data_IF_014635430032
#
_entry.id   IF_014635430032
#
_cell.length_a   1.000
_cell.length_b   1.000
_cell.length_c   1.000
_cell.angle_alpha   90.00
_cell.angle_beta   90.00
_cell.angle_gamma   90.00
#
_symmetry.space_group_name_H-M   'P 1'
#
loop_
_entity.id
_entity.type
_entity.pdbx_description
1 polymer ?
#
# COMPACT_ATOMS: atom_id res chain seq x y z
N UNK A 1 38.50 2.67 3.18
CA UNK A 1 37.38 3.36 2.48
C UNK A 1 36.05 2.40 3.46
N UNK A 2 34.96 3.45 3.49
CA UNK A 2 33.78 3.14 4.02
C UNK A 2 32.56 2.24 3.50
N UNK A 3 32.65 0.60 3.45
CA UNK A 3 31.81 -0.20 2.49
C UNK A 3 30.55 0.11 2.88
N UNK A 4 29.26 0.29 2.45
CA UNK A 4 27.88 0.44 2.45
C UNK A 4 26.92 -0.46 1.96
N UNK A 5 26.51 -1.33 2.33
CA UNK A 5 24.98 -2.20 1.64
C UNK A 5 23.81 -0.86 1.68
N UNK A 6 23.36 -0.84 0.21
CA UNK A 6 22.70 -0.65 -0.23
C UNK A 6 21.51 -1.02 -1.47
N UNK A 7 20.35 0.28 -1.74
CA UNK A 7 19.81 -0.27 -3.15
C UNK A 7 20.08 0.99 -3.96
N UNK A 8 20.63 0.38 -5.18
CA UNK A 8 20.85 0.72 -6.24
C UNK A 8 19.34 0.47 -7.53
N UNK A 9 18.70 2.10 -8.06
CA UNK A 9 17.90 1.99 -8.83
C UNK A 9 17.79 1.69 -9.89
N UNK A 10 17.04 0.93 -10.70
CA UNK A 10 17.35 -0.01 -12.04
C UNK A 10 16.12 0.01 -12.37
N UNK A 11 15.25 -0.19 -13.77
CA UNK A 11 14.43 -0.47 -14.20
C UNK A 11 13.76 0.91 -14.74
N UNK A 12 12.47 0.80 -15.38
CA UNK A 12 11.52 1.99 -16.46
C UNK A 12 10.82 2.84 -15.55
N UNK A 13 10.53 3.88 -16.14
CA UNK A 13 9.56 5.13 -15.46
C UNK A 13 8.42 4.41 -15.07
N UNK A 14 8.00 4.78 -13.63
CA UNK A 14 6.72 4.04 -13.06
C UNK A 14 6.83 1.89 -13.10
N UNK A 15 8.08 1.73 -13.25
CA UNK A 15 8.58 0.57 -12.79
C UNK A 15 9.67 0.48 -12.06
N UNK A 16 9.84 0.71 -10.84
CA UNK A 16 11.06 0.50 -10.03
C UNK A 16 11.61 -0.70 -9.97
N UNK A 17 12.64 -0.80 -9.72
CA UNK A 17 13.22 -2.76 -9.66
C UNK A 17 14.53 -2.09 -9.14
N UNK A 18 14.97 -2.64 -8.23
CA UNK A 18 16.02 -2.33 -6.96
C UNK A 18 17.07 -3.29 -6.81
N UNK A 19 18.58 -2.97 -7.31
CA UNK A 19 19.40 -4.13 -6.90
C UNK A 19 20.19 -3.89 -6.10
N UNK A 20 20.50 -4.72 -4.64
CA UNK A 20 20.71 -4.77 -3.23
C UNK A 20 22.51 -4.85 -3.31
N UNK A 21 23.16 -3.65 -3.02
CA UNK A 21 24.78 -3.83 -3.62
C UNK A 21 25.67 -3.46 -2.42
N UNK A 22 26.48 -3.70 -2.47
CA UNK A 22 27.88 -3.42 -1.74
C UNK A 22 28.40 -1.99 -2.68
N UNK A 23 28.74 -1.09 -1.94
CA UNK A 23 29.28 0.33 -2.43
C UNK A 23 30.09 1.00 -1.84
N UNK A 24 31.08 1.65 -2.27
CA UNK A 24 31.63 2.87 -1.28
C UNK A 24 31.06 3.52 -1.18
N UNK A 25 30.81 4.49 0.39
CA UNK A 25 30.09 5.55 0.92
C UNK A 25 30.25 6.61 -0.23
N UNK A 26 31.43 7.13 -0.53
CA UNK A 26 31.53 8.18 -1.97
C UNK A 26 30.70 7.90 -3.33
N UNK A 27 30.63 6.95 -3.59
CA UNK A 27 30.28 6.06 -5.24
C UNK A 27 28.60 6.67 -4.77
N UNK A 28 28.12 7.20 -6.19
CA UNK A 28 26.62 7.41 -6.50
C UNK A 28 25.63 6.52 -6.45
N UNK A 29 24.30 6.82 -6.23
CA UNK A 29 23.76 5.82 -6.18
C UNK A 29 23.74 4.52 -6.94
N UNK A 30 23.70 5.15 -8.22
CA UNK A 30 23.71 4.12 -9.07
C UNK A 30 24.47 4.09 -9.91
N UNK A 31 25.64 4.45 -9.31
CA UNK A 31 27.36 3.74 -9.95
C UNK A 31 28.21 2.80 -10.24
N UNK A 32 29.18 2.91 -9.81
CA UNK A 32 29.90 1.90 -9.54
C UNK A 32 30.08 1.33 -8.12
N UNK A 33 29.40 -0.41 -8.35
CA UNK A 33 29.60 -0.95 -7.06
C UNK A 33 30.56 -2.40 -6.84
N UNK A 34 30.78 -2.62 -5.92
CA UNK A 34 32.35 -3.95 -5.64
C UNK A 34 31.14 -5.28 -6.22
N UNK A 35 29.59 -5.69 -5.47
CA UNK A 35 29.13 -6.83 -5.38
C UNK A 35 27.97 -6.57 -5.63
N UNK A 36 26.84 -6.81 -6.22
CA UNK A 36 25.67 -7.32 -6.09
C UNK A 36 25.16 -8.57 -5.27
N UNK A 37 24.51 -8.68 -4.27
CA UNK A 37 23.70 -9.40 -3.30
C UNK A 37 22.72 -9.47 -3.43
N UNK A 38 21.79 -9.10 -4.04
CA UNK A 38 20.53 -9.36 -4.28
C UNK A 38 19.63 -8.11 -5.35
N UNK A 39 18.17 -8.57 -4.84
CA UNK A 39 17.20 -7.80 -5.76
C UNK A 39 16.29 -7.35 -4.79
N UNK A 40 15.72 -6.29 -5.14
CA UNK A 40 14.30 -5.86 -4.79
C UNK A 40 13.16 -5.28 -5.54
N UNK A 41 12.10 -5.89 -5.78
CA UNK A 41 10.85 -5.69 -6.70
C UNK A 41 9.93 -4.98 -5.63
N UNK A 42 9.59 -4.09 -5.41
CA UNK A 42 8.48 -3.26 -4.60
C UNK A 42 7.22 -3.69 -5.85
N UNK A 43 7.22 -3.79 -7.04
CA UNK A 43 6.13 -3.89 -7.40
C UNK A 43 5.09 -5.32 -7.27
N UNK A 44 5.82 -6.58 -6.91
CA UNK A 44 5.47 -7.87 -6.49
C UNK A 44 4.58 -7.65 -4.91
N UNK A 45 3.71 -8.68 -5.11
CA UNK A 45 3.11 -8.77 -3.73
C UNK A 45 3.86 -9.06 -2.62
N UNK A 46 3.71 -8.47 -1.22
CA UNK A 46 4.04 -8.81 -0.34
C UNK A 46 4.63 -10.36 -0.14
N UNK A 47 3.94 -11.05 -0.06
CA UNK A 47 3.97 -12.46 -0.09
C UNK A 47 4.93 -13.32 -1.10
N UNK A 48 5.15 -12.72 -2.35
CA UNK A 48 5.81 -13.44 -3.27
C UNK A 48 7.35 -13.31 -2.43
N UNK A 49 7.53 -14.23 -2.79
CA UNK A 49 9.15 -14.44 -2.82
C UNK A 49 10.32 -13.47 -3.68
N UNK A 50 9.56 -14.12 -4.72
CA UNK A 50 10.19 -12.80 -6.16
C UNK A 50 10.65 -11.31 -5.83
N UNK A 51 9.73 -11.14 -4.87
CA UNK A 51 9.47 -9.48 -4.30
C UNK A 51 11.15 -9.19 -3.88
N UNK A 52 11.57 -10.18 -3.15
CA UNK A 52 12.98 -10.10 -2.13
C UNK A 52 14.03 -11.24 -2.07
N UNK A 53 14.69 -11.46 -3.08
CA UNK A 53 15.75 -12.40 -3.51
C UNK A 53 17.32 -11.82 -2.74
N UNK A 54 17.59 -12.38 -1.87
CA UNK A 54 19.15 -12.46 -1.16
C UNK A 54 20.09 -13.59 -0.98
N UNK A 55 21.27 -13.46 -1.16
CA UNK A 55 22.16 -14.61 -1.24
C UNK A 55 22.61 -13.67 0.51
N UNK A 56 22.23 -14.84 1.93
CA UNK A 56 22.38 -14.81 2.95
C UNK A 56 23.81 -14.65 3.16
N UNK A 57 24.42 -15.49 2.47
CA UNK A 57 26.01 -15.92 2.88
C UNK A 57 26.75 -14.70 2.11
N UNK A 58 26.17 -14.45 1.04
CA UNK A 58 27.51 -12.78 1.19
C UNK A 58 26.80 -12.12 1.74
N UNK A 59 25.46 -11.59 2.21
CA UNK A 59 25.37 -10.65 3.21
C UNK A 59 26.57 -10.73 4.52
N UNK A 60 26.32 -12.02 4.60
CA UNK A 60 27.06 -12.18 6.04
C UNK A 60 28.52 -11.78 5.88
N UNK A 61 29.03 -12.25 5.11
CA UNK A 61 30.75 -12.21 4.34
C UNK A 61 30.68 -10.60 4.46
N UNK A 62 29.83 -9.77 3.50
CA UNK A 62 30.57 -8.64 3.77
C UNK A 62 30.24 -7.13 4.82
N UNK A 63 28.79 -7.86 6.00
CA UNK A 63 29.06 -7.61 7.04
C UNK A 63 30.40 -7.61 8.28
N UNK A 64 30.43 -9.22 7.75
CA UNK A 64 32.16 -9.50 9.00
C UNK A 64 32.82 -8.47 8.26
N UNK A 65 32.84 -8.08 7.40
CA UNK A 65 34.54 -6.94 6.60
C UNK A 65 34.02 -5.63 7.08
N UNK A 66 32.79 -5.35 7.31
CA UNK A 66 32.47 -4.21 8.26
C UNK A 66 31.76 -2.95 6.94
N UNK A 67 31.25 -3.80 6.40
CA UNK A 67 30.04 -3.33 5.22
C UNK A 67 28.48 -3.14 5.90
N UNK A 68 28.13 -1.53 6.23
CA UNK A 68 27.03 -1.48 7.10
C UNK A 68 26.10 -1.15 6.12
N UNK A 69 24.71 -1.86 6.67
CA UNK A 69 23.65 -1.63 5.99
C UNK A 69 22.96 -0.41 6.17
N UNK A 70 22.47 0.18 5.13
CA UNK A 70 21.67 1.45 5.26
C UNK A 70 19.88 0.70 5.79
N UNK A 71 19.13 1.91 6.65
CA UNK A 71 17.92 1.82 7.44
C UNK A 71 16.96 0.60 6.26
N UNK A 72 16.54 1.21 5.17
CA UNK A 72 16.24 0.26 4.37
C UNK A 72 16.52 -1.21 4.05
N UNK A 73 17.68 -1.73 3.72
CA UNK A 73 18.31 -2.29 3.75
C UNK A 73 18.29 -3.25 4.90
N UNK A 74 18.84 -2.46 5.86
CA UNK A 74 18.09 -3.57 7.61
C UNK A 74 16.96 -3.64 7.87
N UNK A 75 15.87 -3.33 7.42
CA UNK A 75 14.61 -3.54 7.75
C UNK A 75 14.06 -5.00 6.63
N UNK A 76 14.54 -4.81 5.66
CA UNK A 76 14.64 -5.58 4.35
C UNK A 76 15.09 -7.26 4.96
N UNK A 77 16.34 -7.34 5.44
CA UNK A 77 17.07 -8.28 5.72
C UNK A 77 16.58 -8.75 6.96
N UNK A 78 16.63 -7.72 7.99
CA UNK A 78 16.28 -8.46 9.38
C UNK A 78 14.82 -9.21 8.99
N UNK A 79 13.62 -9.10 8.39
CA UNK A 79 12.60 -10.21 7.96
C UNK A 79 13.45 -11.77 7.77
N UNK A 80 14.85 -11.49 7.05
CA UNK A 80 14.85 -12.74 6.63
C UNK A 80 16.28 -13.71 7.98
N UNK A 81 16.05 -12.52 8.98
CA UNK A 81 16.66 -13.02 10.31
C UNK A 81 18.21 -12.79 10.51
N UNK A 82 18.52 -12.09 9.28
CA UNK A 82 20.32 -12.04 9.00
C UNK A 82 21.00 -10.92 9.86
N UNK A 83 20.08 -9.97 10.26
CA UNK A 83 20.43 -8.76 10.95
C UNK A 83 19.19 -8.54 11.77
N UNK A 84 19.76 -7.40 12.50
CA UNK A 84 18.84 -7.20 14.30
C UNK A 84 18.18 -6.20 13.45
N UNK A 85 16.99 -6.09 13.90
CA UNK A 85 16.20 -4.54 13.52
C UNK A 85 16.08 -3.40 13.99
N UNK A 86 16.81 -2.84 13.02
CA UNK A 86 17.04 -1.12 13.18
C UNK A 86 16.26 -0.55 13.85
N UNK A 87 17.05 -0.28 15.06
CA UNK A 87 16.60 1.01 16.21
C UNK A 87 15.49 2.28 15.33
N UNK A 88 14.99 2.37 14.88
CA UNK A 88 14.11 3.56 14.33
C UNK A 88 13.82 4.61 15.42
N UNK A 89 13.88 5.77 15.25
CA UNK A 89 13.37 6.82 16.41
C UNK A 89 12.26 7.31 16.08
N UNK A 90 10.93 7.06 17.13
CA UNK A 90 10.02 7.39 17.01
C UNK A 90 10.01 9.22 16.08
N UNK A 91 9.32 9.17 14.73
CA UNK A 91 9.34 10.91 14.75
C UNK A 91 8.15 11.23 15.44
N UNK A 92 8.70 12.58 15.65
CA UNK A 92 7.34 13.22 16.70
C UNK A 92 5.98 13.39 15.66
N UNK A 93 5.03 13.01 16.21
CA UNK A 93 3.73 12.53 15.58
C UNK A 93 3.04 14.13 15.03
N UNK A 94 2.38 14.47 13.92
CA UNK A 94 1.75 15.51 14.05
C UNK A 94 1.13 15.82 14.98
N UNK A 95 0.81 16.96 15.60
CA UNK A 95 0.20 17.62 16.53
C UNK A 95 -1.21 17.46 16.35
N UNK A 96 -2.25 16.85 17.48
CA UNK A 96 -3.21 16.51 17.38
C UNK A 96 -3.95 17.91 16.80
N UNK A 97 -5.64 17.48 15.38
CA UNK A 97 -5.47 18.71 15.37
C UNK A 97 -6.65 19.68 16.50
N UNK A 98 -5.74 20.64 16.45
CA UNK A 98 -6.85 22.18 17.74
C UNK A 98 -8.27 21.97 17.87
N UNK A 99 -8.44 22.13 19.23
CA UNK A 99 -9.75 22.08 19.96
C UNK A 99 -10.95 22.47 18.54
N UNK A 100 -10.40 23.85 18.44
CA UNK A 100 -11.13 24.78 17.22
C UNK A 100 -11.53 23.70 15.78
N UNK A 101 -10.46 22.98 15.49
CA UNK A 101 -10.67 22.28 14.34
C UNK A 101 -11.81 20.82 14.34
N UNK A 102 -11.64 20.17 15.96
CA UNK A 102 -12.54 19.56 16.38
C UNK A 102 -13.86 19.44 16.36
N UNK A 103 -14.20 21.06 17.35
CA UNK A 103 -15.20 21.91 16.96
C UNK A 103 -16.02 22.11 15.79
N UNK A 104 -15.13 22.53 14.84
CA UNK A 104 -15.82 22.86 13.28
C UNK A 104 -16.19 21.31 12.78
N UNK A 105 -15.22 20.41 12.89
CA UNK A 105 -15.73 18.98 12.32
C UNK A 105 -17.04 18.29 12.99
N UNK A 106 -16.97 18.79 14.13
CA UNK A 106 -18.49 18.16 15.12
C UNK A 106 -19.43 19.13 14.33
N UNK A 107 -19.58 19.92 14.50
CA UNK A 107 -20.61 21.25 14.05
C UNK A 107 -21.13 20.72 12.59
N UNK A 108 -19.83 20.82 11.41
CA UNK A 108 -20.24 19.90 10.24
C UNK A 108 -20.86 18.44 10.13
N UNK A 109 -20.57 17.49 11.36
CA UNK A 109 -20.99 16.27 11.12
C UNK A 109 -22.69 16.54 11.69
N UNK A 110 -22.65 17.49 12.41
CA UNK A 110 -24.03 17.84 12.72
C UNK A 110 -25.12 18.32 12.13
N UNK A 111 -24.59 19.12 10.99
CA UNK A 111 -25.37 19.88 9.99
C UNK A 111 -25.65 18.86 9.19
N UNK A 112 -24.70 18.10 8.54
CA UNK A 112 -24.83 16.78 7.96
C UNK A 112 -25.95 15.79 8.01
N UNK A 113 -25.99 15.25 9.38
CA UNK A 113 -26.99 14.31 10.02
C UNK A 113 -28.38 14.49 9.23
N UNK A 114 -28.98 15.70 9.66
CA UNK A 114 -30.61 15.85 9.61
C UNK A 114 -30.80 16.06 7.73
N UNK A 115 -29.55 16.08 6.97
CA UNK A 115 -30.05 16.49 5.46
C UNK A 115 -29.99 15.06 4.76
N UNK A 116 -29.13 13.99 5.35
CA UNK A 116 -29.59 12.56 4.92
C UNK A 116 -30.56 11.71 5.55
N UNK A 117 -30.96 11.95 6.28
CA UNK A 117 -32.44 11.38 7.02
C UNK A 117 -33.60 12.10 5.86
N UNK A 118 -33.56 13.58 5.69
CA UNK A 118 -34.50 14.08 4.77
C UNK A 118 -34.33 13.15 3.98
N UNK A 119 -33.32 12.74 2.76
CA UNK A 119 -33.59 12.26 1.89
C UNK A 119 -33.73 10.82 2.12
N UNK A 120 -33.65 10.12 2.67
CA UNK A 120 -33.87 8.38 3.05
C UNK A 120 -35.82 8.85 3.14
N UNK A 121 -35.95 9.51 3.86
CA UNK A 121 -37.48 9.72 3.94
C UNK A 121 -38.20 10.09 2.44
N UNK A 122 -37.53 10.99 1.62
CA UNK A 122 -38.57 11.27 0.25
C UNK A 122 -38.26 10.24 -0.31
N UNK A 123 -36.97 9.10 -0.38
CA UNK A 123 -36.82 8.11 -1.07
C UNK A 123 -37.77 7.08 -0.80
N UNK A 124 -38.00 6.97 0.27
CA UNK A 124 -38.74 6.35 0.87
C UNK A 124 -40.50 6.23 0.33
N UNK A 125 -41.24 7.61 -0.01
CA UNK A 125 -42.74 7.68 -0.23
C UNK A 125 -42.36 8.30 -1.49
N UNK A 126 -41.45 7.73 -2.94
CA UNK A 126 -41.85 7.58 -4.14
C UNK A 126 -41.67 6.29 -4.20
N UNK A 127 -40.67 5.24 -3.66
CA UNK A 127 -41.05 3.41 -3.48
C UNK A 127 -42.25 3.33 -3.56
N UNK A 128 -42.66 4.40 -2.55
CA UNK A 128 -44.25 3.40 -2.33
C UNK A 128 -45.12 3.09 -3.44
N UNK A 129 -45.16 4.59 -4.42
CA UNK A 129 -46.21 5.63 -5.56
C UNK A 129 -46.21 4.20 -6.98
N UNK A 130 -44.98 3.96 -7.02
CA UNK A 130 -44.28 3.09 -7.68
C UNK A 130 -44.85 1.68 -7.95
N UNK A 131 -44.96 1.05 -6.76
CA UNK A 131 -45.56 -0.41 -6.58
C UNK A 131 -46.36 -0.92 -7.54
N UNK A 132 -47.62 -0.35 -7.76
CA UNK A 132 -49.01 -1.09 -8.38
C UNK A 132 -48.77 -1.57 -9.63
N UNK A 133 -47.69 -0.56 -10.24
CA UNK A 133 -47.83 -0.76 -12.02
C UNK A 133 -46.93 -1.67 -13.12
N UNK A 134 -46.03 -2.27 -12.14
CA UNK A 134 -45.19 -3.53 -12.48
C UNK A 134 -45.76 -4.60 -12.41
N UNK A 135 -46.92 -4.42 -11.43
CA UNK A 135 -46.99 -6.18 -11.43
C UNK A 135 -48.46 -6.81 -12.51
N UNK A 136 -48.50 -5.37 -12.98
CA UNK A 136 -49.78 -5.81 -14.38
C UNK A 136 -49.00 -6.21 -15.11
N UNK A 137 -48.00 -5.94 -15.64
CA UNK A 137 -47.06 -6.12 -16.45
C UNK A 137 -46.15 -7.57 -16.40
N UNK A 138 -46.46 -8.14 -15.86
CA UNK A 138 -45.23 -9.36 -15.63
C UNK A 138 -46.32 -10.50 -16.09
N UNK A 139 -47.66 -10.85 -15.35
CA UNK A 139 -49.36 -11.27 -15.44
C UNK A 139 -49.39 -11.83 -17.06
N UNK A 140 -48.58 -10.38 -17.88
CA UNK A 140 -49.22 -10.39 -19.30
C UNK A 140 -47.97 -11.33 -20.37
N UNK A 141 -47.10 -11.08 -19.65
CA UNK A 141 -45.71 -12.00 -20.25
C UNK A 141 -45.79 -13.45 -20.18
N UNK A 142 -46.16 -14.20 -18.81
CA UNK A 142 -45.83 -15.44 -18.63
C UNK A 142 -47.13 -16.29 -19.73
N UNK A 143 -48.01 -15.55 -20.09
CA UNK A 143 -49.53 -16.40 -20.49
C UNK A 143 -49.20 -16.52 -21.95
N UNK A 144 -48.30 -15.60 -22.36
CA UNK A 144 -47.77 -15.95 -23.72
C UNK A 144 -46.88 -17.27 -24.21
N UNK A 145 -45.42 -17.66 -23.22
CA UNK A 145 -45.35 -18.57 -22.96
C UNK A 145 -45.60 -19.59 -23.20
N UNK A 146 -46.87 -19.95 -22.27
CA UNK A 146 -47.71 -21.39 -22.25
C UNK A 146 -48.45 -21.46 -23.43
N UNK A 147 -48.74 -20.64 -24.37
CA UNK A 147 -49.63 -20.97 -25.51
C UNK A 147 -48.54 -21.71 -26.80
N UNK A 148 -46.99 -21.41 -26.83
CA UNK A 148 -46.52 -21.69 -27.93
C UNK A 148 -45.87 -22.80 -27.67
N UNK A 149 -45.75 -24.28 -27.43
CA UNK A 149 -45.28 -25.51 -27.42
C UNK A 149 -46.38 -26.52 -27.15
#
# INVERSE_FOLDING_TARGET
MALKIRLSRGGAKKKPFYRIVVAETTSPRDGKFVEKIGSYNPMVDHDNKERLVIDAERVKYWISKGAKPTLRVSKLISKDGLVDKPIINEQPKKSAPGKKRLEREAEEAKTEAPAEEAKTEASAEEAKTEAPAEEEKNHSKDWIKKFLF
#
